data_IF_336673941166
#
_entry.id   IF_336673941166
#
_cell.length_a   1.000
_cell.length_b   1.000
_cell.length_c   1.000
_cell.angle_alpha   90.00
_cell.angle_beta   90.00
_cell.angle_gamma   90.00
#
_symmetry.space_group_name_H-M   'P 1'
#
loop_
_entity.id
_entity.type
_entity.pdbx_description
1 polymer ?
#
# COMPACT_ATOMS: atom_id res chain seq x y z
N UNK A 1 -28.73 15.72 9.12
CA UNK A 1 -27.83 16.46 8.15
C UNK A 1 -29.00 16.12 7.04
N UNK A 2 -29.40 17.38 6.23
CA UNK A 2 -30.07 16.79 5.07
C UNK A 2 -29.33 16.77 4.13
N UNK A 3 -29.15 15.48 3.11
CA UNK A 3 -28.63 15.63 2.33
C UNK A 3 -29.54 16.12 1.09
N UNK A 4 -28.46 16.83 -0.12
CA UNK A 4 -29.15 17.75 -1.18
C UNK A 4 -29.48 16.37 -2.06
N UNK A 5 -30.71 16.66 -3.07
CA UNK A 5 -31.11 15.67 -3.64
C UNK A 5 -30.14 15.27 -5.06
N UNK A 6 -29.50 16.25 -5.30
CA UNK A 6 -28.37 16.04 -6.84
C UNK A 6 -27.05 15.52 -5.82
N UNK A 7 -26.75 14.98 -4.57
CA UNK A 7 -25.74 14.48 -4.03
C UNK A 7 -25.59 13.13 -4.52
N UNK A 8 -26.25 12.69 -5.29
CA UNK A 8 -26.60 11.04 -5.94
C UNK A 8 -25.67 11.13 -7.40
N UNK A 9 -25.91 12.40 -7.97
CA UNK A 9 -25.47 12.79 -9.27
C UNK A 9 -24.08 13.69 -9.08
N UNK A 10 -23.39 13.77 -8.01
CA UNK A 10 -22.04 14.58 -8.17
C UNK A 10 -21.07 13.51 -8.06
N UNK A 11 -19.82 14.00 -9.21
CA UNK A 11 -19.05 13.80 -9.35
C UNK A 11 -17.64 13.18 -7.88
N UNK A 12 -18.22 13.82 -6.92
CA UNK A 12 -17.21 13.51 -5.09
C UNK A 12 -18.55 12.45 -4.49
N UNK A 13 -19.90 11.90 -5.34
CA UNK A 13 -20.04 11.26 -4.62
C UNK A 13 -19.38 10.40 -3.90
N UNK A 14 -19.40 9.23 -2.69
CA UNK A 14 -18.67 8.73 -2.40
C UNK A 14 -19.19 7.33 -2.87
N UNK A 15 -20.33 7.16 -3.08
CA UNK A 15 -20.88 5.65 -3.35
C UNK A 15 -20.81 4.63 -2.58
N UNK A 16 -20.28 5.03 -0.82
CA UNK A 16 -20.58 4.48 0.14
C UNK A 16 -21.88 4.42 0.80
N UNK A 17 -22.57 4.05 1.87
CA UNK A 17 -23.17 4.27 3.09
C UNK A 17 -23.02 5.12 3.97
N UNK A 18 -21.30 4.82 3.96
CA UNK A 18 -21.17 6.03 5.54
C UNK A 18 -20.94 7.17 5.56
N UNK A 19 -21.18 7.45 3.86
CA UNK A 19 -20.28 9.03 3.82
C UNK A 19 -20.93 9.51 2.16
N UNK A 20 -21.17 10.54 2.26
CA UNK A 20 -22.42 11.25 1.23
C UNK A 20 -21.04 11.65 -0.30
N UNK A 21 -20.58 12.69 0.32
CA UNK A 21 -19.49 12.94 -0.76
C UNK A 21 -17.85 13.12 -0.24
N UNK A 22 -16.91 12.68 -1.21
CA UNK A 22 -15.51 12.80 -0.62
C UNK A 22 -14.95 14.10 0.10
N UNK A 23 -15.46 15.31 -0.72
CA UNK A 23 -14.56 16.49 -0.19
C UNK A 23 -15.65 17.12 0.90
N UNK A 24 -17.14 16.57 1.28
CA UNK A 24 -17.84 16.76 2.10
C UNK A 24 -19.11 15.67 3.14
N UNK A 25 -17.99 15.18 4.01
CA UNK A 25 -17.98 13.87 4.43
C UNK A 25 -19.35 14.04 4.98
N UNK A 26 -19.96 15.13 5.71
CA UNK A 26 -20.72 15.32 6.30
C UNK A 26 -21.97 16.17 5.39
N UNK A 27 -21.98 16.48 4.38
CA UNK A 27 -22.68 17.36 3.22
C UNK A 27 -22.25 18.75 3.56
N UNK A 28 -22.64 20.22 2.64
CA UNK A 28 -22.59 21.82 3.01
C UNK A 28 -23.46 21.82 3.76
N UNK A 29 -23.48 23.02 4.29
CA UNK A 29 -24.54 23.51 5.38
C UNK A 29 -25.49 24.74 4.43
N UNK A 30 -25.00 24.95 2.68
CA UNK A 30 -25.69 25.47 2.18
C UNK A 30 -26.76 24.80 1.22
N UNK A 31 -27.78 25.12 0.47
CA UNK A 31 -28.67 24.85 -0.24
C UNK A 31 -27.88 24.34 -1.75
N UNK A 32 -26.77 25.02 -1.91
CA UNK A 32 -25.92 24.92 -2.90
C UNK A 32 -24.64 24.39 -3.04
N UNK A 33 -23.69 23.27 -3.46
CA UNK A 33 -22.76 22.74 -3.09
C UNK A 33 -21.89 23.77 -4.24
N UNK A 34 -20.75 24.27 -3.57
CA UNK A 34 -19.98 25.16 -4.11
C UNK A 34 -18.83 24.11 -5.44
N UNK A 35 -18.56 22.63 -4.83
CA UNK A 35 -17.79 21.59 -5.57
C UNK A 35 -19.00 20.80 -6.39
N UNK A 36 -20.35 21.04 -6.37
CA UNK A 36 -20.89 20.36 -7.45
C UNK A 36 -20.55 20.12 -8.69
N UNK A 37 -20.26 18.76 -9.06
CA UNK A 37 -19.99 18.66 -10.58
C UNK A 37 -20.77 17.30 -10.93
N UNK A 38 -21.41 17.37 -12.07
CA UNK A 38 -22.34 16.44 -11.87
C UNK A 38 -21.81 15.40 -13.07
N UNK A 39 -22.08 13.98 -12.53
CA UNK A 39 -21.29 12.05 -12.89
C UNK A 39 -21.32 12.54 -14.45
N UNK A 40 -22.28 13.32 -15.17
CA UNK A 40 -22.35 13.36 -16.65
C UNK A 40 -21.18 13.92 -17.00
N UNK A 41 -20.38 14.37 -16.53
CA UNK A 41 -19.08 15.40 -17.21
C UNK A 41 -17.93 14.30 -17.15
N UNK A 42 -17.97 13.34 -16.18
CA UNK A 42 -17.27 12.08 -15.85
C UNK A 42 -16.76 11.52 -17.58
N UNK A 43 -15.26 11.74 -17.90
CA UNK A 43 -14.34 10.91 -19.18
C UNK A 43 -14.57 9.67 -18.76
N UNK A 44 -14.65 8.66 -19.73
CA UNK A 44 -14.76 7.32 -19.19
C UNK A 44 -13.44 7.01 -18.46
N UNK A 45 -12.51 7.63 -19.14
CA UNK A 45 -10.64 7.48 -18.33
C UNK A 45 -11.22 7.62 -17.30
N UNK A 46 -11.78 8.83 -16.33
CA UNK A 46 -11.90 9.34 -15.39
C UNK A 46 -13.07 8.43 -14.62
N UNK A 47 -13.79 7.45 -15.21
CA UNK A 47 -14.35 6.63 -14.81
C UNK A 47 -13.42 5.31 -14.42
N UNK A 48 -12.73 4.68 -15.40
CA UNK A 48 -11.71 3.78 -14.91
C UNK A 48 -10.96 3.98 -13.75
N UNK A 49 -10.37 5.11 -13.74
CA UNK A 49 -9.15 5.80 -12.77
C UNK A 49 -9.91 5.75 -11.43
N UNK A 50 -11.21 6.00 -10.93
CA UNK A 50 -11.71 5.97 -9.94
C UNK A 50 -12.26 4.61 -9.28
N UNK A 51 -12.05 3.25 -9.94
CA UNK A 51 -11.82 2.10 -9.89
C UNK A 51 -11.33 1.41 -9.87
N UNK A 52 -9.64 1.94 -10.11
CA UNK A 52 -8.50 1.51 -9.85
C UNK A 52 -8.42 1.38 -8.48
N UNK A 53 -8.01 -0.07 -8.14
CA UNK A 53 -8.16 -0.27 -6.62
C UNK A 53 -6.46 0.22 -6.51
N UNK A 54 -6.54 1.62 -5.61
CA UNK A 54 -5.35 1.44 -5.12
C UNK A 54 -4.28 0.83 -4.60
N UNK A 55 -2.90 0.72 -5.08
CA UNK A 55 -1.77 -0.16 -4.61
C UNK A 55 -1.07 0.82 -4.25
N UNK A 56 -0.50 -0.27 -2.81
CA UNK A 56 0.66 0.08 -2.09
C UNK A 56 2.34 0.26 -3.27
N UNK A 57 2.96 1.74 -3.38
CA UNK A 57 4.25 1.85 -4.00
C UNK A 57 5.07 0.49 -4.21
N UNK A 58 5.04 0.16 -2.78
CA UNK A 58 6.10 -1.18 -1.91
C UNK A 58 5.53 -2.59 -2.12
N UNK A 59 4.16 -2.49 -3.00
CA UNK A 59 3.86 -4.25 -2.84
C UNK A 59 4.22 -4.84 -4.38
N UNK A 60 4.28 -6.34 -4.20
CA UNK A 60 4.28 -6.81 -5.64
C UNK A 60 3.83 -8.30 -5.18
N UNK A 61 3.14 -8.50 -6.79
CA UNK A 61 2.53 -9.71 -6.67
C UNK A 61 3.24 -10.74 -6.49
N UNK A 62 3.59 -11.72 -5.75
CA UNK A 62 3.80 -13.38 -6.03
C UNK A 62 2.31 -14.46 -5.98
N UNK A 63 2.08 -15.18 -6.89
CA UNK A 63 1.24 -16.42 -7.37
C UNK A 63 -0.24 -15.84 -6.94
N UNK A 64 -0.14 -14.34 -7.27
CA UNK A 64 -1.68 -13.88 -7.15
C UNK A 64 -1.53 -13.17 -5.79
N UNK A 65 -0.68 -13.80 -4.74
CA UNK A 65 -0.76 -13.17 -3.32
C UNK A 65 -0.41 -11.46 -3.13
N UNK A 66 -0.85 -10.38 -2.70
CA UNK A 66 -0.28 -9.04 -2.42
C UNK A 66 0.73 -9.30 -1.50
N UNK A 67 2.22 -9.21 -1.61
CA UNK A 67 3.28 -9.43 -1.13
C UNK A 67 4.16 -7.79 -0.98
N UNK A 68 3.38 -7.25 0.22
CA UNK A 68 4.23 -6.23 0.76
C UNK A 68 6.10 -6.64 0.91
N UNK A 69 6.58 -5.77 -0.19
CA UNK A 69 8.12 -5.90 -0.13
C UNK A 69 8.49 -5.08 0.88
N UNK A 70 9.40 -5.77 1.86
CA UNK A 70 10.00 -5.00 2.92
C UNK A 70 11.17 -4.03 2.66
N UNK A 71 10.24 -3.02 3.06
CA UNK A 71 11.13 -1.44 2.56
C UNK A 71 12.94 -2.33 2.09
N UNK A 72 13.21 -2.81 0.80
CA UNK A 72 14.72 -3.21 0.53
C UNK A 72 14.87 -2.13 0.53
N UNK A 73 15.75 -1.16 1.29
CA UNK A 73 16.82 -0.38 1.36
C UNK A 73 17.97 -0.57 1.14
N UNK A 74 18.29 -1.96 0.24
CA UNK A 74 19.61 -2.60 -0.07
C UNK A 74 19.08 -2.87 -1.42
N UNK A 75 20.43 -2.52 -2.43
CA UNK A 75 20.81 -2.75 -3.75
C UNK A 75 20.74 -4.09 -3.78
N UNK A 76 20.51 -4.97 -5.50
CA UNK A 76 21.18 -6.10 -5.23
C UNK A 76 22.49 -6.17 -5.07
N UNK A 77 23.28 -5.78 -5.20
CA UNK A 77 24.98 -5.46 -5.04
C UNK A 77 25.22 -5.49 -3.29
N UNK A 78 24.38 -4.93 -2.13
CA UNK A 78 24.02 -5.00 -1.10
C UNK A 78 23.65 -6.22 -0.36
N UNK A 79 22.88 -6.62 -1.11
CA UNK A 79 22.15 -7.88 -0.34
C UNK A 79 22.76 -8.97 -0.72
N UNK A 80 23.72 -9.05 -1.77
CA UNK A 80 24.92 -10.43 -2.57
C UNK A 80 25.88 -10.35 -0.87
N UNK A 81 26.39 -9.12 -0.86
CA UNK A 81 27.22 -8.38 0.00
C UNK A 81 26.94 -9.12 1.63
N UNK A 82 25.21 -9.06 1.97
CA UNK A 82 24.73 -9.87 3.04
C UNK A 82 24.82 -11.12 2.92
N UNK A 83 24.68 -11.82 2.13
CA UNK A 83 24.79 -13.00 2.17
C UNK A 83 26.25 -13.92 2.26
N UNK A 84 27.39 -13.11 1.78
CA UNK A 84 29.05 -13.34 1.93
C UNK A 84 29.09 -12.92 3.26
N UNK A 85 28.96 -12.24 4.24
CA UNK A 85 29.03 -11.64 5.46
C UNK A 85 28.74 -11.73 6.86
N UNK A 86 26.78 -11.93 6.38
CA UNK A 86 26.62 -11.82 7.68
C UNK A 86 26.66 -13.37 8.46
N UNK A 87 26.77 -12.80 9.93
CA UNK A 87 27.11 -14.54 10.87
C UNK A 87 26.06 -15.21 10.48
N UNK A 88 24.33 -14.91 10.39
CA UNK A 88 23.68 -15.80 10.12
C UNK A 88 23.04 -16.25 9.03
N UNK A 89 24.20 -16.66 7.74
CA UNK A 89 24.14 -17.01 6.44
C UNK A 89 25.42 -17.89 7.00
N UNK A 90 26.83 -17.11 7.62
CA UNK A 90 27.85 -18.14 6.67
C UNK A 90 28.40 -18.66 8.35
N UNK A 91 27.67 -18.88 9.34
CA UNK A 91 28.40 -19.58 10.26
C UNK A 91 29.30 -18.94 11.26
N UNK A 92 30.10 -17.67 10.85
CA UNK A 92 30.96 -17.06 10.81
C UNK A 92 31.19 -15.56 11.59
N UNK A 93 31.82 -15.43 12.21
CA UNK A 93 32.29 -14.01 12.68
C UNK A 93 33.20 -13.22 11.47
N UNK A 94 32.48 -12.10 11.09
CA UNK A 94 33.11 -11.46 10.22
C UNK A 94 34.18 -10.50 10.57
N UNK A 95 34.69 -10.60 11.20
CA UNK A 95 35.89 -9.52 11.73
C UNK A 95 36.74 -10.90 12.44
N UNK A 96 36.86 -12.24 13.07
CA UNK A 96 37.54 -13.17 13.55
C UNK A 96 37.35 -14.49 13.12
N UNK A 97 36.27 -14.83 12.13
CA UNK A 97 35.99 -15.86 10.99
C UNK A 97 36.03 -17.18 11.98
N UNK A 98 35.95 -16.52 13.29
CA UNK A 98 35.31 -18.01 14.52
C UNK A 98 33.97 -17.99 14.26
N UNK A 99 33.79 -19.70 14.24
CA UNK A 99 32.59 -20.70 14.45
C UNK A 99 31.64 -19.94 15.40
N UNK A 100 30.51 -19.78 14.80
CA UNK A 100 29.25 -19.56 16.21
C UNK A 100 28.64 -20.66 16.43
N UNK A 101 28.16 -20.80 17.95
CA UNK A 101 27.86 -22.38 18.23
C UNK A 101 26.83 -22.40 18.36
N UNK A 102 26.31 -23.57 17.79
CA UNK A 102 24.88 -24.06 17.70
C UNK A 102 23.95 -23.45 19.20
N UNK A 103 22.71 -23.28 18.76
CA UNK A 103 21.76 -22.95 19.76
C UNK A 103 20.71 -24.54 20.02
N UNK A 104 19.75 -24.73 21.11
CA UNK A 104 18.90 -25.28 21.00
C UNK A 104 17.40 -24.81 21.40
N UNK A 105 16.71 -24.87 20.49
CA UNK A 105 16.52 -25.73 19.83
C UNK A 105 17.52 -25.20 18.26
N UNK A 106 18.08 -25.85 16.84
CA UNK A 106 19.08 -25.47 16.01
C UNK A 106 18.48 -24.37 15.56
N UNK A 107 19.05 -23.03 14.62
CA UNK A 107 19.02 -22.32 14.28
C UNK A 107 18.46 -22.45 12.98
N UNK A 108 17.62 -22.51 12.20
CA UNK A 108 16.54 -22.68 11.15
C UNK A 108 17.75 -22.22 9.39
N UNK A 109 18.69 -21.16 10.09
CA UNK A 109 19.68 -21.19 8.82
C UNK A 109 20.75 -20.96 9.45
N UNK A 110 22.33 -21.11 8.80
CA UNK A 110 23.82 -21.30 8.74
C UNK A 110 23.82 -22.23 7.12
N UNK A 111 23.19 -21.83 6.25
CA UNK A 111 23.67 -22.51 5.20
C UNK A 111 25.06 -22.08 4.57
#
# INVERSE_FOLDING_TARGET
>A
MPKLDCCDRCRFYSHTLYLVCANHPKGVETPTCPDFVPDSLRSEEESLAFYEPWQPEDASYYADELILDPIQRLTNAQRLELLDTHPLFTGRCPKCESPIPQTDPPRIHWD
#
